data_IF_700306160893
#
_entry.id   IF_700306160893
#
_cell.length_a   1.000
_cell.length_b   1.000
_cell.length_c   1.000
_cell.angle_alpha   90.00
_cell.angle_beta   90.00
_cell.angle_gamma   90.00
#
_symmetry.space_group_name_H-M   'P 1'
#
loop_
_entity.id
_entity.type
_entity.pdbx_description
1 polymer ?
#
# COMPACT_ATOMS: atom_id res chain seq x y z
N UNK A 1 -14.48 8.86 10.06
CA UNK A 1 -15.24 7.48 10.17
C UNK A 1 -14.32 6.85 10.75
N UNK A 2 -14.46 5.72 11.88
CA UNK A 2 -13.71 4.44 12.70
C UNK A 2 -13.02 4.07 11.57
N UNK A 3 -11.86 3.41 11.93
CA UNK A 3 -11.51 1.93 11.24
C UNK A 3 -12.51 0.95 10.62
N UNK A 4 -13.21 1.08 11.42
CA UNK A 4 -14.22 -0.21 11.12
C UNK A 4 -14.99 0.12 9.37
N UNK A 5 -15.85 1.23 10.00
CA UNK A 5 -15.99 2.40 8.51
C UNK A 5 -15.19 2.11 7.46
N UNK A 6 -14.02 2.39 7.32
CA UNK A 6 -13.39 2.74 6.39
C UNK A 6 -12.98 1.31 5.70
N UNK A 7 -13.06 0.49 6.39
CA UNK A 7 -12.54 -1.12 5.91
C UNK A 7 -13.60 -1.23 4.99
N UNK A 8 -14.98 -1.64 5.48
CA UNK A 8 -16.02 -2.23 5.38
C UNK A 8 -15.86 -0.81 3.38
N UNK A 9 -16.19 0.22 3.36
CA UNK A 9 -16.18 1.46 2.69
C UNK A 9 -15.19 1.24 1.64
N UNK A 10 -14.02 0.39 2.08
CA UNK A 10 -12.73 0.33 0.78
C UNK A 10 -13.38 -1.22 0.00
N UNK A 11 -13.61 -2.09 0.79
CA UNK A 11 -14.71 -3.16 0.47
C UNK A 11 -15.09 -3.46 -0.29
N UNK A 12 -16.27 -3.01 -0.10
CA UNK A 12 -17.66 -2.49 -1.13
C UNK A 12 -17.09 -1.49 -2.05
N UNK A 13 -16.60 -0.59 -2.58
CA UNK A 13 -16.05 -0.12 -3.55
C UNK A 13 -14.95 -1.10 -4.74
N UNK A 14 -14.70 -1.55 -3.58
CA UNK A 14 -13.38 -2.62 -4.40
C UNK A 14 -14.60 -3.89 -4.56
N UNK A 15 -15.44 -3.82 -4.46
CA UNK A 15 -16.02 -5.46 -4.79
C UNK A 15 -15.81 -6.54 -4.19
N UNK A 16 -15.39 -6.42 -3.19
CA UNK A 16 -14.24 -7.81 -2.71
C UNK A 16 -15.75 -8.13 -1.77
N UNK A 17 -16.24 -9.66 -2.56
CA UNK A 17 -17.27 -10.42 -1.37
C UNK A 17 -16.90 -11.14 -0.48
N UNK A 18 -15.06 -11.32 -0.39
CA UNK A 18 -14.94 -12.19 0.79
C UNK A 18 -13.61 -11.62 1.40
N UNK A 19 -13.55 -12.20 2.32
CA UNK A 19 -13.20 -12.10 3.90
C UNK A 19 -11.33 -11.70 3.53
N UNK A 20 -10.72 -12.75 2.43
CA UNK A 20 -9.61 -13.02 2.06
C UNK A 20 -8.80 -11.84 2.31
N UNK A 21 -9.51 -10.63 2.33
CA UNK A 21 -8.78 -9.87 2.04
C UNK A 21 -8.64 -8.63 2.95
N UNK A 22 -9.34 -8.88 4.23
CA UNK A 22 -9.41 -7.79 5.16
C UNK A 22 -8.37 -7.45 6.00
N UNK A 23 -7.46 -8.57 5.97
CA UNK A 23 -5.95 -8.69 6.82
C UNK A 23 -5.43 -7.32 6.08
N UNK A 24 -5.19 -7.18 4.64
CA UNK A 24 -4.56 -6.50 3.76
C UNK A 24 -4.93 -5.10 4.01
N UNK A 25 -6.07 -5.37 3.70
CA UNK A 25 -6.40 -3.66 3.92
C UNK A 25 -6.72 -2.93 5.28
N UNK A 26 -6.70 -4.21 6.21
CA UNK A 26 -6.18 -3.46 7.81
C UNK A 26 -4.55 -3.02 7.96
N UNK A 27 -4.09 -3.73 6.92
CA UNK A 27 -2.82 -3.69 7.63
C UNK A 27 -2.32 -2.37 6.91
N UNK A 28 -2.76 -1.95 5.45
CA UNK A 28 -2.75 -0.73 4.66
C UNK A 28 -3.22 0.23 5.85
N UNK A 29 -4.42 0.25 6.36
CA UNK A 29 -5.13 1.40 7.18
C UNK A 29 -3.81 1.51 8.70
N UNK A 30 -3.43 0.84 8.90
CA UNK A 30 -2.94 0.94 9.99
C UNK A 30 -1.18 1.49 9.71
N UNK A 31 -0.88 1.50 8.53
CA UNK A 31 0.27 1.79 7.66
C UNK A 31 0.62 2.95 8.13
N UNK A 32 -0.76 3.48 7.18
CA UNK A 32 -1.35 4.87 7.04
C UNK A 32 -1.74 5.82 8.17
N UNK A 33 -2.40 5.14 9.41
CA UNK A 33 -2.80 5.67 10.68
C UNK A 33 -0.99 5.97 11.26
N UNK A 34 -0.41 5.15 11.45
CA UNK A 34 1.11 5.02 11.90
C UNK A 34 1.98 6.50 10.90
N UNK A 35 1.96 6.34 10.05
CA UNK A 35 2.57 7.33 9.41
C UNK A 35 1.78 8.96 9.37
N UNK A 36 0.72 8.64 9.36
CA UNK A 36 0.17 10.01 9.25
C UNK A 36 0.08 10.76 10.91
N UNK A 37 0.15 9.77 12.15
CA UNK A 37 0.15 9.70 13.70
C UNK A 37 -1.59 10.28 13.25
N UNK A 38 -2.46 9.78 12.99
CA UNK A 38 -3.95 9.25 12.80
C UNK A 38 -4.35 8.56 14.14
N UNK A 39 -5.67 8.81 14.60
CA UNK A 39 -6.65 8.24 15.86
C UNK A 39 -7.31 7.44 14.94
N UNK A 40 -7.20 5.59 15.01
CA UNK A 40 -8.29 4.84 14.80
C UNK A 40 -9.63 5.12 14.18
N UNK A 41 -10.09 5.86 15.52
CA UNK A 41 -11.10 6.25 15.58
C UNK A 41 -11.73 7.29 14.50
N UNK A 42 -11.17 8.14 14.10
CA UNK A 42 -11.05 9.61 13.40
C UNK A 42 -9.98 9.33 12.33
N UNK A 43 -10.58 8.92 11.48
CA UNK A 43 -9.68 8.35 10.22
C UNK A 43 -10.74 9.26 8.76
N UNK A 44 -10.12 10.37 8.44
CA UNK A 44 -10.53 11.32 7.32
C UNK A 44 -11.23 10.50 5.93
N UNK A 45 -12.28 11.22 5.26
CA UNK A 45 -12.48 10.36 4.70
C UNK A 45 -11.83 10.46 2.90
N UNK A 46 -10.91 11.41 2.92
CA UNK A 46 -10.33 11.89 2.41
C UNK A 46 -9.32 10.96 2.09
N UNK A 47 -8.81 9.75 3.10
CA UNK A 47 -7.64 8.69 2.84
C UNK A 47 -8.93 7.56 2.11
N UNK A 48 -10.28 7.47 1.67
CA UNK A 48 -10.45 6.30 1.54
C UNK A 48 -10.04 6.16 -0.03
N UNK A 49 -10.05 6.64 -0.87
CA UNK A 49 -9.14 6.56 -2.36
C UNK A 49 -7.71 6.34 -2.72
N UNK A 50 -7.10 6.58 -1.55
CA UNK A 50 -5.68 6.71 -1.14
C UNK A 50 -5.57 5.07 -1.10
N UNK A 51 -6.32 4.31 0.05
CA UNK A 51 -6.32 3.15 0.34
C UNK A 51 -6.82 2.02 -0.44
N UNK A 52 -7.94 2.24 -0.76
CA UNK A 52 -8.31 1.95 -1.88
C UNK A 52 -7.49 1.93 -3.13
N UNK A 53 -6.71 2.56 -3.38
CA UNK A 53 -5.81 2.56 -4.88
C UNK A 53 -4.57 1.47 -4.42
N UNK A 54 -4.18 1.47 -3.50
CA UNK A 54 -2.98 1.04 -2.67
C UNK A 54 -3.14 -0.43 -2.28
N UNK A 55 -4.38 -1.35 -2.06
CA UNK A 55 -5.39 -1.84 -2.03
C UNK A 55 -5.39 -3.09 -3.46
N UNK A 56 -5.57 -1.91 -4.41
CA UNK A 56 -5.77 -2.21 -5.60
C UNK A 56 -4.45 -2.54 -6.43
N UNK A 57 -3.77 -1.84 -6.38
CA UNK A 57 -2.45 -2.24 -6.52
C UNK A 57 -2.21 -3.14 -6.55
N UNK A 58 -2.24 -3.48 -5.35
CA UNK A 58 -1.50 -4.68 -4.02
C UNK A 58 -2.33 -5.82 -5.46
N UNK A 59 -3.68 -5.91 -5.07
CA UNK A 59 -4.33 -7.13 -5.94
C UNK A 59 -3.86 -7.40 -7.36
N UNK A 60 -3.67 -5.89 -8.69
CA UNK A 60 -3.26 -6.48 -9.38
C UNK A 60 -1.70 -6.97 -9.66
N UNK A 61 -0.97 -6.56 -8.64
CA UNK A 61 0.63 -6.96 -8.63
C UNK A 61 0.57 -8.48 -8.43
N UNK A 62 -0.08 -8.73 -7.48
CA UNK A 62 -0.48 -10.55 -7.59
C UNK A 62 -0.89 -11.16 -8.43
N UNK A 63 -1.97 -10.71 -8.99
CA UNK A 63 -2.25 -11.48 -10.49
C UNK A 63 -1.38 -11.27 -11.18
N UNK A 64 -0.75 -10.14 -11.47
CA UNK A 64 0.39 -10.20 -12.77
C UNK A 64 1.63 -10.73 -12.29
N UNK A 65 1.53 -10.98 -10.94
CA UNK A 65 3.05 -11.72 -10.24
C UNK A 65 3.25 -12.93 -9.93
N UNK A 66 2.03 -13.53 -10.13
CA UNK A 66 1.66 -14.62 -8.80
C UNK A 66 1.90 -14.36 -7.14
N UNK A 67 1.68 -15.33 -6.29
CA UNK A 67 1.75 -15.23 -4.83
C UNK A 67 3.30 -15.37 -3.97
N UNK A 68 3.87 -16.18 -5.24
CA UNK A 68 5.62 -16.15 -5.17
C UNK A 68 6.47 -14.75 -5.30
N UNK A 69 7.60 -14.88 -4.74
CA UNK A 69 9.10 -14.09 -4.86
C UNK A 69 9.21 -14.50 -5.93
N UNK A 70 9.29 -13.09 -6.87
CA UNK A 70 9.69 -12.61 -8.13
C UNK A 70 10.19 -11.83 -8.04
N UNK A 71 11.81 -11.94 -8.38
CA UNK A 71 12.82 -10.50 -8.62
C UNK A 71 12.49 -10.45 -9.41
N UNK A 72 12.32 -8.73 -10.19
CA UNK A 72 12.20 -8.08 -11.30
C UNK A 72 13.85 -8.24 -11.97
N UNK A 73 13.66 -8.72 -13.10
CA UNK A 73 15.13 -8.59 -13.77
C UNK A 73 15.61 -6.79 -14.34
N UNK A 74 16.41 -6.52 -13.62
CA UNK A 74 16.96 -4.86 -13.74
C UNK A 74 17.49 -4.99 -15.30
N UNK A 75 18.63 -5.57 -15.25
CA UNK A 75 19.24 -5.81 -16.88
C UNK A 75 19.99 -7.35 -17.04
N UNK A 76 19.85 -7.76 -18.24
CA UNK A 76 21.09 -9.06 -18.72
C UNK A 76 21.93 -8.10 -19.94
N UNK A 77 23.30 -8.73 -19.53
CA UNK A 77 24.30 -7.89 -20.39
C UNK A 77 24.81 -9.21 -21.10
N UNK A 78 24.40 -9.36 -22.30
CA UNK A 78 24.74 -10.52 -23.11
C UNK A 78 26.28 -10.15 -23.37
N UNK A 79 27.19 -10.90 -22.58
CA UNK A 79 28.79 -10.59 -22.95
C UNK A 79 29.59 -10.87 -21.62
N UNK A 80 29.02 -10.83 -20.65
CA UNK A 80 28.85 -11.35 -19.05
C UNK A 80 27.97 -11.91 -18.20
N UNK A 81 28.56 -12.94 -17.77
CA UNK A 81 27.59 -14.01 -17.21
C UNK A 81 26.40 -13.14 -16.05
N UNK A 82 26.14 -11.53 -15.97
CA UNK A 82 25.65 -11.13 -14.72
C UNK A 82 24.02 -11.06 -15.13
N UNK A 83 23.22 -11.09 -14.03
CA UNK A 83 21.77 -11.09 -14.33
C UNK A 83 22.00 -9.74 -13.07
N UNK A 84 21.27 -8.90 -13.64
CA UNK A 84 21.63 -7.63 -12.27
C UNK A 84 19.97 -7.53 -12.37
N UNK A 85 19.42 -7.84 -10.74
CA UNK A 85 18.37 -7.50 -10.21
C UNK A 85 17.68 -6.31 -9.81
N UNK A 86 16.90 -5.95 -10.27
CA UNK A 86 15.91 -4.41 -9.51
C UNK A 86 15.76 -4.61 -7.96
N UNK A 87 16.35 -4.28 -7.17
CA UNK A 87 16.61 -4.40 -5.75
C UNK A 87 15.40 -2.37 -5.81
N UNK A 88 14.45 -2.72 -5.23
CA UNK A 88 13.98 -1.55 -4.99
C UNK A 88 13.24 -0.56 -5.63
N UNK A 89 11.71 0.27 -5.37
CA UNK A 89 10.82 1.10 -6.48
C UNK A 89 9.55 1.05 -6.20
N UNK A 90 8.80 1.72 -6.59
CA UNK A 90 7.77 1.95 -6.42
C UNK A 90 6.57 0.53 -6.27
N UNK A 91 6.93 -0.11 -7.88
CA UNK A 91 6.68 -1.63 -8.16
C UNK A 91 7.42 -2.64 -7.56
N UNK A 92 8.19 -2.55 -6.61
CA UNK A 92 8.41 -3.60 -6.02
C UNK A 92 7.61 -4.33 -4.85
N UNK A 93 7.86 -5.30 -4.68
CA UNK A 93 7.22 -5.83 -3.37
C UNK A 93 7.19 -4.89 -2.07
N UNK A 94 7.94 -4.18 -1.66
CA UNK A 94 7.82 -3.33 0.05
C UNK A 94 7.34 -2.28 -0.82
N UNK A 95 7.61 -1.81 -2.25
CA UNK A 95 7.01 -0.29 -2.43
C UNK A 95 5.42 -0.25 -2.49
N UNK A 96 4.44 -1.84 -3.15
CA UNK A 96 2.87 -2.02 -3.62
C UNK A 96 2.63 -2.80 -2.01
N UNK A 97 3.51 -3.36 -1.27
CA UNK A 97 2.85 -3.72 -0.03
C UNK A 97 2.81 -2.57 1.13
N UNK A 98 4.01 -1.67 1.10
CA UNK A 98 4.29 -0.38 2.18
C UNK A 98 4.06 0.41 1.83
N UNK A 99 4.41 1.70 2.12
CA UNK A 99 4.27 3.14 1.78
C UNK A 99 5.57 3.72 0.95
N UNK A 100 5.84 3.39 0.01
CA UNK A 100 6.53 4.33 -0.85
C UNK A 100 6.88 5.74 -0.59
N UNK A 101 7.70 6.10 -1.03
CA UNK A 101 7.80 8.31 -0.70
C UNK A 101 6.81 8.57 -1.99
N UNK A 102 6.41 8.34 -2.80
CA UNK A 102 5.49 8.75 -3.50
C UNK A 102 4.00 9.47 -2.63
N UNK A 103 3.75 7.79 -1.67
CA UNK A 103 2.99 7.51 -0.97
C UNK A 103 3.21 8.85 0.37
N UNK A 104 3.69 8.43 0.82
CA UNK A 104 4.71 9.33 2.08
C UNK A 104 4.37 10.34 1.48
N UNK A 105 4.62 11.62 0.19
CA UNK A 105 4.04 12.79 0.14
C UNK A 105 3.14 12.91 -0.09
N UNK A 106 1.95 12.19 -0.68
CA UNK A 106 0.85 12.22 -0.72
C UNK A 106 0.43 12.23 1.17
N UNK A 107 0.58 11.62 1.78
CA UNK A 107 -0.10 11.14 3.18
C UNK A 107 0.85 12.43 4.00
N UNK A 108 1.66 13.39 3.84
CA UNK A 108 2.42 14.11 4.24
C UNK A 108 0.92 15.21 4.56
N UNK A 109 -0.02 15.77 3.69
CA UNK A 109 -1.19 16.60 3.63
C UNK A 109 -1.80 16.20 5.02
N UNK A 110 -1.92 14.83 5.19
CA UNK A 110 -2.87 14.28 6.08
C UNK A 110 -2.42 14.29 8.02
N UNK A 111 -0.32 14.19 7.72
CA UNK A 111 0.37 13.89 8.69
C UNK A 111 0.05 15.06 9.84
N UNK A 112 -0.21 14.63 10.66
CA UNK A 112 -0.40 15.45 12.32
C UNK A 112 1.45 15.95 12.49
N UNK A 113 2.02 17.09 12.59
CA UNK A 113 3.26 17.54 13.60
C UNK A 113 2.81 16.70 14.96
N UNK A 114 3.56 15.44 15.35
CA UNK A 114 3.70 15.29 16.49
C UNK A 114 4.49 16.64 17.87
N UNK A 115 3.63 17.58 17.92
CA UNK A 115 3.51 18.94 18.75
C UNK A 115 3.18 19.99 17.93
N UNK A 116 2.05 20.38 18.46
CA UNK A 116 1.29 22.19 19.20
C UNK A 116 0.58 21.05 20.29
N UNK A 117 0.37 21.15 21.21
CA UNK A 117 -0.36 21.42 22.26
C UNK A 117 -1.23 22.72 22.40
#
# INVERSE_FOLDING_TARGET
MTFSEMLEKVKSNLKIKDDTRDLSISDVILEVCDYCNLDQEKLPERLEPFIRKKVKDAMDYEAVKGTGYQQDIASIKEGDGSITYATGGSNSREGIYGLSDADKTVLRRYRRMRGYV
#
